data_IF_008755760190
#
_entry.id   IF_008755760190
#
_cell.length_a   1.000
_cell.length_b   1.000
_cell.length_c   1.000
_cell.angle_alpha   90.00
_cell.angle_beta   90.00
_cell.angle_gamma   90.00
#
_symmetry.space_group_name_H-M   'P 1'
#
loop_
_entity.id
_entity.type
_entity.pdbx_description
1 polymer ?
#
# COMPACT_ATOMS: atom_id res chain seq x y z
N UNK A 1 -0.85 -12.72 8.67
CA UNK A 1 -2.81 -12.45 8.16
C UNK A 1 -3.18 -12.22 9.72
N UNK A 2 -4.01 -11.18 9.82
CA UNK A 2 -4.55 -10.81 10.95
C UNK A 2 -5.83 -11.76 11.23
N UNK A 3 -6.53 -12.03 10.24
CA UNK A 3 -7.80 -12.36 10.55
C UNK A 3 -8.19 -13.92 9.98
N UNK A 4 -8.74 -15.03 10.22
CA UNK A 4 -9.28 -16.06 9.70
C UNK A 4 -10.90 -16.26 10.61
N UNK A 5 -11.24 -17.23 9.74
CA UNK A 5 -12.73 -17.63 10.49
C UNK A 5 -12.41 -18.36 11.55
N UNK A 6 -13.12 -18.31 12.77
CA UNK A 6 -13.13 -18.78 13.58
C UNK A 6 -14.81 -19.31 14.01
N UNK A 7 -15.47 -20.27 14.07
CA UNK A 7 -16.93 -20.55 13.71
C UNK A 7 -17.90 -19.77 12.65
N UNK A 8 -17.06 -19.33 11.59
CA UNK A 8 -17.61 -19.12 10.30
C UNK A 8 -17.66 -17.05 10.62
N UNK A 9 -16.72 -16.42 11.56
CA UNK A 9 -16.58 -15.26 11.93
C UNK A 9 -15.29 -14.75 11.82
N UNK A 10 -15.30 -13.29 11.27
CA UNK A 10 -13.71 -12.63 11.14
C UNK A 10 -13.23 -12.59 12.66
N UNK A 11 -11.96 -13.09 13.06
CA UNK A 11 -11.65 -13.09 14.34
C UNK A 11 -10.08 -12.90 14.32
N UNK A 12 -9.35 -11.94 14.83
CA UNK A 12 -8.17 -12.46 15.45
C UNK A 12 -7.50 -12.90 16.14
N UNK A 13 -6.52 -13.87 16.09
CA UNK A 13 -5.70 -14.68 17.11
C UNK A 13 -5.62 -14.29 18.23
N UNK A 14 -6.27 -15.62 19.39
CA UNK A 14 -5.85 -15.28 20.60
C UNK A 14 -5.23 -16.79 20.50
N UNK A 15 -4.47 -17.00 22.19
CA UNK A 15 -3.80 -18.19 22.37
C UNK A 15 -4.80 -19.54 21.93
N UNK A 16 -4.07 -20.64 21.16
CA UNK A 16 -4.44 -21.98 21.34
C UNK A 16 -5.84 -22.19 20.25
N UNK A 17 -6.25 -20.53 19.48
CA UNK A 17 -7.29 -21.23 18.26
C UNK A 17 -6.90 -21.64 16.95
N UNK A 18 -8.05 -22.21 16.46
CA UNK A 18 -7.94 -22.54 15.07
C UNK A 18 -9.13 -22.02 14.22
N UNK A 19 -8.66 -22.12 12.96
CA UNK A 19 -8.94 -21.17 12.19
C UNK A 19 -8.92 -21.81 10.70
N UNK A 20 -9.60 -21.04 9.73
CA UNK A 20 -9.81 -21.18 8.05
C UNK A 20 -9.40 -19.80 7.46
N UNK A 21 -8.10 -19.96 6.71
CA UNK A 21 -8.04 -19.16 6.16
C UNK A 21 -9.54 -18.02 5.01
N UNK A 22 -9.54 -17.19 5.44
CA UNK A 22 -10.50 -16.23 4.63
C UNK A 22 -10.02 -16.53 2.93
N UNK A 23 -9.34 -16.53 2.83
CA UNK A 23 -8.48 -16.37 1.32
C UNK A 23 -8.79 -17.51 0.74
N UNK A 24 -8.23 -18.61 1.38
CA UNK A 24 -8.08 -19.58 0.87
C UNK A 24 -8.69 -21.45 1.22
N UNK A 25 -9.52 -20.86 2.33
CA UNK A 25 -9.94 -21.72 3.43
C UNK A 25 -9.30 -22.83 3.42
N UNK A 26 -7.94 -22.90 3.59
CA UNK A 26 -7.30 -23.81 4.30
C UNK A 26 -7.06 -23.56 5.57
N UNK A 27 -6.80 -24.78 6.44
CA UNK A 27 -6.62 -24.49 8.10
C UNK A 27 -5.60 -23.73 8.63
N UNK A 28 -5.62 -22.82 9.63
CA UNK A 28 -4.98 -22.10 9.79
C UNK A 28 -4.74 -22.22 11.56
N UNK A 29 -3.78 -21.81 12.18
CA UNK A 29 -3.52 -21.86 13.77
C UNK A 29 -2.84 -20.22 14.35
N UNK A 30 -3.62 -20.11 15.36
CA UNK A 30 -3.12 -18.92 16.03
C UNK A 30 -1.57 -19.36 16.61
N UNK A 31 -0.68 -17.91 16.07
CA UNK A 31 0.83 -18.41 16.61
C UNK A 31 0.83 -16.65 17.11
N UNK A 32 2.10 -16.84 18.00
CA UNK A 32 3.23 -15.91 18.67
C UNK A 32 4.09 -16.21 18.64
N UNK A 33 5.16 -15.41 18.18
CA UNK A 33 6.23 -15.58 18.39
C UNK A 33 7.03 -14.90 18.95
N UNK A 34 8.71 -14.95 19.83
CA UNK A 34 9.04 -13.55 20.77
C UNK A 34 9.32 -12.29 20.43
N UNK A 35 8.93 -11.91 19.28
CA UNK A 35 8.82 -10.66 18.32
C UNK A 35 7.85 -10.63 17.55
N UNK A 36 6.69 -11.15 17.46
CA UNK A 36 5.69 -10.87 16.49
C UNK A 36 4.03 -11.29 17.14
N UNK A 37 3.82 -10.18 17.20
CA UNK A 37 2.45 -10.05 17.46
C UNK A 37 1.72 -11.57 17.18
N UNK A 38 0.69 -11.56 17.83
CA UNK A 38 -1.10 -12.63 17.61
C UNK A 38 -1.02 -12.23 16.19
N UNK A 39 -0.38 -13.98 15.54
CA UNK A 39 -0.94 -13.52 13.57
C UNK A 39 -1.73 -15.10 13.75
N UNK A 40 -2.42 -15.15 12.36
CA UNK A 40 -2.80 -16.55 11.72
C UNK A 40 -1.74 -16.52 10.63
N UNK A 41 -1.37 -18.50 10.89
CA UNK A 41 -0.32 -18.95 10.56
C UNK A 41 -1.09 -20.55 9.45
N UNK A 42 -0.65 -20.38 8.24
CA UNK A 42 -1.22 -21.47 7.80
C UNK A 42 -0.54 -22.81 8.44
N UNK A 43 -1.07 -23.79 8.70
CA UNK A 43 -0.89 -25.47 8.91
C UNK A 43 0.64 -25.95 8.56
N UNK A 44 0.23 -25.86 7.01
CA UNK A 44 1.03 -26.49 6.25
C UNK A 44 1.53 -25.20 5.19
N UNK A 45 3.10 -25.14 5.06
CA UNK A 45 3.25 -23.88 4.17
C UNK A 45 2.48 -23.94 2.82
N UNK A 46 1.83 -22.87 2.49
CA UNK A 46 1.72 -22.83 1.07
C UNK A 46 1.38 -21.38 0.65
N UNK A 47 1.33 -21.03 -0.60
CA UNK A 47 1.34 -19.68 -1.40
C UNK A 47 -0.14 -19.95 -1.49
N UNK A 48 -0.70 -18.91 -0.82
CA UNK A 48 -1.82 -18.42 -1.03
C UNK A 48 -2.39 -17.76 -1.35
N UNK A 49 -2.17 -16.15 -1.09
CA UNK A 49 -2.26 -15.11 -2.28
C UNK A 49 -1.10 -14.74 -2.72
N UNK A 50 -0.66 -14.62 -3.89
CA UNK A 50 0.42 -13.79 -4.59
C UNK A 50 0.97 -12.57 -4.44
N UNK A 51 -0.34 -12.03 -3.96
CA UNK A 51 -0.17 -10.29 -3.74
C UNK A 51 0.28 -10.41 -2.09
N UNK A 52 0.12 -11.38 -1.45
CA UNK A 52 0.41 -10.92 0.06
C UNK A 52 1.56 -11.45 0.71
N UNK A 53 2.35 -10.35 1.31
CA UNK A 53 3.83 -10.25 1.14
C UNK A 53 4.18 -10.37 3.00
N UNK A 54 4.51 -10.45 3.73
CA UNK A 54 5.00 -10.50 5.04
C UNK A 54 4.48 -9.24 5.72
N UNK A 55 3.87 -9.22 6.05
CA UNK A 55 3.23 -7.51 6.82
C UNK A 55 4.49 -7.36 7.57
N UNK A 56 4.63 -6.04 7.26
CA UNK A 56 5.67 -4.94 8.17
C UNK A 56 4.31 -4.85 9.34
N UNK A 57 5.26 -4.26 10.87
CA UNK A 57 5.11 -3.40 11.06
C UNK A 57 4.52 -1.91 10.80
N UNK A 58 4.96 -1.36 9.86
CA UNK A 58 4.19 0.09 9.39
C UNK A 58 2.98 -0.73 8.59
N UNK A 59 3.02 -1.49 7.95
CA UNK A 59 1.89 -1.71 6.95
C UNK A 59 0.67 -2.29 8.26
N UNK A 60 0.96 -3.20 9.28
CA UNK A 60 -0.18 -3.78 10.24
C UNK A 60 -0.52 -2.01 11.18
N UNK A 61 0.38 -1.37 11.29
CA UNK A 61 -0.21 -0.44 12.19
C UNK A 61 -1.11 0.96 11.45
N UNK A 62 -0.81 0.87 9.85
CA UNK A 62 -1.72 1.55 9.03
C UNK A 62 -3.01 1.14 8.77
N UNK A 63 -3.17 -0.10 8.68
CA UNK A 63 -4.63 -0.60 8.37
C UNK A 63 -5.42 -0.81 10.21
N UNK A 64 -4.60 -0.96 11.24
CA UNK A 64 -4.95 -0.24 12.28
C UNK A 64 -5.65 0.85 12.63
N UNK A 65 -5.79 1.89 11.80
CA UNK A 65 -6.18 2.77 11.96
C UNK A 65 -7.84 2.84 11.90
N UNK A 66 -8.20 1.33 11.19
CA UNK A 66 -9.98 1.25 10.49
C UNK A 66 -10.31 0.38 11.19
N UNK A 67 -11.64 -0.04 11.24
CA UNK A 67 -12.68 -0.91 12.03
C UNK A 67 -11.99 -2.13 11.15
N UNK A 68 -12.31 -3.29 11.94
CA UNK A 68 -11.91 -4.64 11.68
C UNK A 68 -12.23 -5.28 10.68
N UNK A 69 -13.44 -4.77 10.59
CA UNK A 69 -14.60 -5.32 9.59
C UNK A 69 -14.12 -4.15 7.87
N UNK A 70 -13.57 -3.40 8.02
CA UNK A 70 -12.95 -2.61 6.32
C UNK A 70 -11.71 -3.68 5.93
N UNK A 71 -11.24 -3.76 6.77
CA UNK A 71 -9.53 -4.69 7.02
C UNK A 71 -9.70 -6.24 6.21
N UNK A 72 -8.59 -6.27 5.08
CA UNK A 72 -8.39 -7.84 4.50
C UNK A 72 -9.58 -8.34 3.91
N UNK A 73 -9.61 -7.47 2.97
CA UNK A 73 -11.36 -7.88 2.48
C UNK A 73 -10.97 -8.80 1.04
N UNK A 74 -11.59 -10.11 0.92
CA UNK A 74 -11.49 -11.21 -0.32
C UNK A 74 -12.20 -10.64 -1.34
N UNK A 75 -11.47 -9.79 -2.44
CA UNK A 75 -12.39 -9.42 -3.61
C UNK A 75 -12.46 -10.92 -4.52
N UNK A 76 -12.94 -10.21 -5.18
CA UNK A 76 -13.63 -11.63 -6.90
C UNK A 76 -13.49 -10.62 -7.93
N UNK A 77 -12.78 -10.74 -9.27
CA UNK A 77 -12.80 -10.26 -10.14
C UNK A 77 -13.97 -11.12 -11.41
N UNK A 78 -14.06 -11.09 -12.65
CA UNK A 78 -15.20 -11.52 -13.05
C UNK A 78 -14.47 -13.16 -13.97
N UNK A 79 -13.20 -13.37 -13.64
CA UNK A 79 -12.59 -14.65 -13.77
C UNK A 79 -12.64 -15.87 -13.31
N UNK A 80 -13.24 -15.55 -11.98
CA UNK A 80 -12.51 -16.14 -10.65
C UNK A 80 -11.36 -15.72 -9.51
N UNK A 81 -10.32 -14.97 -10.11
CA UNK A 81 -9.37 -14.54 -9.40
C UNK A 81 -10.00 -13.53 -8.62
N UNK A 82 -8.99 -14.21 -7.29
CA UNK A 82 -9.45 -13.45 -6.22
C UNK A 82 -7.72 -12.80 -5.54
N UNK A 83 -7.96 -11.77 -4.84
CA UNK A 83 -6.85 -10.99 -4.24
C UNK A 83 -7.77 -10.68 -2.48
N UNK A 84 -6.83 -10.44 -1.67
CA UNK A 84 -7.05 -9.65 -0.10
C UNK A 84 -6.93 -8.39 -0.44
N UNK A 85 -7.62 -7.63 -0.64
CA UNK A 85 -7.78 -5.91 -0.04
C UNK A 85 -6.87 -5.63 1.27
N UNK A 86 -6.28 -4.50 1.38
CA UNK A 86 -5.93 -4.28 2.69
C UNK A 86 -6.81 -3.22 3.43
N UNK A 87 -7.51 -2.54 3.01
CA UNK A 87 -8.67 -2.18 3.52
C UNK A 87 -9.73 -1.72 2.93
N UNK A 88 -11.03 -1.61 2.34
CA UNK A 88 -11.90 -1.08 1.82
C UNK A 88 -12.98 -0.30 2.93
N UNK A 89 -13.05 1.01 1.84
CA UNK A 89 -13.76 1.80 3.03
C UNK A 89 -15.07 2.07 2.95
N UNK A 90 -16.27 2.70 3.68
CA UNK A 90 -17.79 2.65 3.79
C UNK A 90 -18.27 2.95 2.12
N UNK A 91 -16.98 3.45 1.38
CA UNK A 91 -17.46 4.08 -0.41
C UNK A 91 -16.61 2.69 -0.87
N UNK A 92 -17.12 1.63 -0.46
CA UNK A 92 -16.06 0.54 -1.89
C UNK A 92 -14.89 0.97 -2.13
N UNK A 93 -14.24 2.24 -1.95
CA UNK A 93 -12.63 2.74 -2.68
C UNK A 93 -11.59 1.49 -1.75
N UNK A 94 -11.16 0.94 -2.49
CA UNK A 94 -9.73 -0.16 -1.96
C UNK A 94 -8.72 1.12 -1.35
N UNK A 95 -8.00 0.66 -0.06
CA UNK A 95 -6.64 1.77 -0.24
C UNK A 95 -6.02 0.28 0.14
N UNK A 96 -4.48 0.56 -0.56
CA UNK A 96 -3.24 -0.58 -0.19
C UNK A 96 -2.48 0.09 0.06
N UNK A 97 -1.19 -0.36 1.39
CA UNK A 97 -0.19 0.22 1.96
C UNK A 97 0.87 -0.50 1.28
N UNK A 98 1.57 0.30 0.59
CA UNK A 98 2.61 0.12 -0.05
C UNK A 98 4.04 0.07 0.59
N UNK A 99 4.87 -0.94 1.37
CA UNK A 99 5.85 -0.55 2.08
C UNK A 99 7.32 -0.80 0.74
N UNK A 100 7.50 -1.39 0.41
CA UNK A 100 8.69 -1.88 0.11
C UNK A 100 8.49 -1.32 -1.41
N UNK A 101 9.46 -1.21 -2.91
CA UNK A 101 9.18 -1.40 -4.07
C UNK A 101 8.55 -2.35 -4.70
N UNK A 102 7.51 -1.94 -5.94
CA UNK A 102 6.87 -3.01 -6.67
C UNK A 102 7.11 -2.46 -8.17
N UNK A 103 6.88 -3.62 -8.68
CA UNK A 103 7.22 -3.60 -10.28
C UNK A 103 5.82 -2.55 -10.61
N UNK A 104 6.27 -1.66 -12.15
CA UNK A 104 5.30 -0.80 -12.52
C UNK A 104 3.83 -2.02 -13.32
N UNK A 105 4.53 -3.29 -13.51
CA UNK A 105 3.54 -4.46 -14.15
C UNK A 105 2.60 -4.96 -13.28
N UNK A 106 2.91 -5.22 -11.98
CA UNK A 106 2.65 -5.34 -10.84
C UNK A 106 1.75 -4.22 -10.08
N UNK A 107 1.88 -3.13 -10.62
CA UNK A 107 0.79 -1.64 -10.10
C UNK A 107 -0.10 -1.59 -10.35
N UNK A 108 0.13 -2.06 -12.58
CA UNK A 108 -1.19 -1.76 -13.06
C UNK A 108 -2.02 -2.85 -13.16
N UNK A 109 -1.74 -4.21 -12.88
CA UNK A 109 -2.48 -5.27 -12.27
C UNK A 109 -3.03 -4.64 -11.09
N UNK A 110 -2.66 -4.28 -9.89
CA UNK A 110 -3.54 -4.23 -9.16
C UNK A 110 -4.76 -3.53 -9.21
N UNK A 111 -4.17 -2.27 -9.99
CA UNK A 111 -5.27 -0.87 -10.19
C UNK A 111 -6.27 -1.46 -11.25
N UNK A 112 -5.52 -2.43 -12.47
CA UNK A 112 -6.76 -2.94 -13.52
C UNK A 112 -7.65 -4.45 -12.65
N UNK A 113 -7.54 -4.63 -11.12
CA UNK A 113 -8.34 -5.49 -10.84
C UNK A 113 -9.08 -4.79 -9.74
N UNK A 114 -8.57 -3.93 -8.82
CA UNK A 114 -9.53 -2.96 -7.86
C UNK A 114 -9.84 -2.24 -8.37
N UNK A 115 -9.87 -1.11 -9.28
CA UNK A 115 -10.24 -0.34 -9.87
C UNK A 115 -10.12 0.60 -9.43
N UNK A 116 -11.30 1.29 -8.63
CA UNK A 116 -11.48 2.69 -7.50
C UNK A 116 -10.77 2.33 -6.49
N UNK A 117 -9.31 2.65 -6.61
CA UNK A 117 -8.36 2.52 -5.61
C UNK A 117 -7.44 3.88 -5.38
N UNK A 118 -7.06 3.96 -3.44
CA UNK A 118 -5.77 4.60 -3.35
C UNK A 118 -4.56 4.10 -2.77
N UNK A 119 -3.35 4.56 -3.25
CA UNK A 119 -2.17 3.87 -2.72
C UNK A 119 -1.95 4.84 -1.37
N UNK A 120 -1.05 4.11 -0.29
CA UNK A 120 -0.81 4.95 0.59
C UNK A 120 1.24 4.16 0.76
N UNK A 121 1.75 4.83 -0.08
CA UNK A 121 2.97 4.27 0.04
C UNK A 121 4.46 4.55 1.17
N UNK A 122 4.79 3.80 1.90
CA UNK A 122 6.04 4.79 2.71
C UNK A 122 7.22 5.44 2.28
N UNK A 123 7.22 6.49 1.95
CA UNK A 123 8.10 7.51 1.91
C UNK A 123 9.37 7.58 2.83
N UNK A 124 9.04 6.83 3.45
CA UNK A 124 10.63 6.79 4.44
C UNK A 124 12.03 6.85 3.92
N UNK A 125 12.05 5.97 2.91
CA UNK A 125 13.54 6.12 1.83
C UNK A 125 13.36 7.45 1.04
N UNK A 126 12.51 7.56 0.61
CA UNK A 126 12.01 8.83 -0.54
C UNK A 126 12.65 10.03 0.78
N UNK A 127 11.98 9.82 1.82
CA UNK A 127 12.60 11.17 2.37
C UNK A 127 13.93 11.40 3.06
N UNK A 128 14.86 10.21 2.75
CA UNK A 128 16.29 10.25 3.14
C UNK A 128 17.01 10.80 2.28
N UNK A 129 16.43 10.52 0.74
CA UNK A 129 16.85 10.69 -0.53
C UNK A 129 16.21 11.82 -1.61
N UNK A 130 15.48 12.70 -1.22
CA UNK A 130 15.11 13.75 -1.30
C UNK A 130 15.81 14.76 -0.55
N UNK A 131 16.51 15.81 -1.11
CA UNK A 131 16.89 17.14 -0.94
C UNK A 131 15.80 18.26 -1.35
N UNK A 132 15.43 18.40 -0.75
CA UNK A 132 14.33 20.22 -0.60
C UNK A 132 15.29 21.08 -0.97
N UNK A 133 15.95 21.29 -1.71
CA UNK A 133 16.70 22.25 -1.64
C UNK A 133 16.71 24.25 -1.71
N UNK A 134 14.96 24.30 -2.33
CA UNK A 134 14.33 25.50 -2.31
C UNK A 134 13.38 25.42 -1.41
N UNK A 135 12.30 26.28 -0.93
CA UNK A 135 11.41 26.14 -0.53
C UNK A 135 10.49 26.25 -1.68
N UNK A 136 9.01 25.99 -1.62
CA UNK A 136 8.65 26.08 -2.91
C UNK A 136 7.57 27.60 -2.53
N UNK A 137 7.38 28.03 -3.95
CA UNK A 137 7.02 29.21 -3.79
C UNK A 137 5.74 29.32 -3.38
N UNK A 138 5.03 30.26 -2.89
CA UNK A 138 3.85 30.62 -1.96
C UNK A 138 2.98 30.05 -3.44
N UNK A 139 2.08 29.40 -3.63
CA UNK A 139 1.13 28.91 -4.58
C UNK A 139 0.28 29.53 -4.81
N UNK A 140 -0.25 31.05 -3.97
CA UNK A 140 -1.04 31.95 -4.25
C UNK A 140 -0.87 33.25 -4.50
N UNK A 141 0.74 32.74 -4.81
CA UNK A 141 1.51 34.04 -5.63
C UNK A 141 1.13 34.20 -6.98
N UNK A 142 0.90 35.72 -7.26
CA UNK A 142 0.71 35.88 -8.62
C UNK A 142 1.76 35.65 -9.81
N UNK A 143 3.12 35.34 -9.31
CA UNK A 143 4.55 34.95 -9.88
C UNK A 143 4.07 33.31 -10.26
N UNK A 144 2.92 32.77 -9.32
CA UNK A 144 2.69 31.02 -9.77
C UNK A 144 1.92 30.98 -11.14
N UNK A 145 1.25 31.29 -11.51
CA UNK A 145 -0.47 31.16 -12.29
C UNK A 145 0.08 30.66 -13.48
N UNK A 146 1.07 31.13 -13.87
CA UNK A 146 2.37 30.23 -15.56
C UNK A 146 2.91 29.05 -14.97
N UNK A 147 2.73 28.25 -13.57
CA UNK A 147 4.22 27.64 -13.74
C UNK A 147 3.48 26.39 -13.80
N UNK A 148 3.77 25.45 -14.57
CA UNK A 148 3.37 24.30 -15.21
C UNK A 148 4.56 23.09 -14.94
N UNK A 149 4.45 22.27 -14.02
CA UNK A 149 5.43 20.98 -13.38
C UNK A 149 5.18 19.70 -14.53
N UNK A 150 6.17 19.68 -15.72
CA UNK A 150 6.36 18.89 -16.59
C UNK A 150 7.31 17.79 -16.39
N UNK A 151 6.59 16.66 -16.35
CA UNK A 151 7.31 15.29 -16.21
C UNK A 151 8.42 14.75 -17.38
N UNK A 152 9.51 14.83 -17.10
CA UNK A 152 10.85 14.52 -18.17
C UNK A 152 11.05 13.22 -18.28
N UNK A 153 11.10 12.48 -19.19
CA UNK A 153 11.12 10.97 -19.36
C UNK A 153 12.81 10.61 -18.98
N UNK A 154 13.82 11.62 -18.66
CA UNK A 154 14.96 11.09 -17.53
C UNK A 154 14.88 11.63 -16.05
N UNK A 155 15.65 10.41 -15.54
CA UNK A 155 15.81 10.58 -14.21
C UNK A 155 16.10 11.86 -13.59
N UNK A 156 15.25 12.27 -13.09
CA UNK A 156 15.52 13.80 -11.87
C UNK A 156 16.12 15.05 -12.89
N UNK A 157 14.93 15.85 -13.49
CA UNK A 157 15.06 17.17 -13.97
C UNK A 157 13.17 17.50 -13.61
N UNK A 158 13.28 18.40 -12.79
CA UNK A 158 12.06 19.45 -12.65
C UNK A 158 12.55 20.65 -13.66
N UNK A 159 11.90 20.85 -14.60
CA UNK A 159 12.50 22.34 -15.53
C UNK A 159 11.69 23.35 -15.23
N UNK A 160 11.49 24.55 -14.32
CA UNK A 160 10.85 25.17 -14.27
C UNK A 160 11.25 26.18 -15.52
N UNK A 161 10.24 26.87 -16.59
CA UNK A 161 10.37 27.38 -17.33
C UNK A 161 9.44 28.94 -17.52
N UNK A 162 9.99 29.81 -16.94
CA UNK A 162 9.05 30.80 -16.75
C UNK A 162 9.22 31.52 -18.42
N UNK A 163 7.89 31.73 -18.88
CA UNK A 163 7.92 32.39 -20.65
C UNK A 163 8.97 33.15 -20.73
N UNK A 164 10.00 34.17 -19.82
CA UNK A 164 10.33 34.83 -20.66
C UNK A 164 11.76 35.10 -20.06
N UNK A 165 12.60 34.20 -19.18
CA UNK A 165 14.07 34.47 -18.73
C UNK A 165 14.90 33.00 -18.06
N UNK A 166 15.38 32.34 -18.64
CA UNK A 166 15.69 31.13 -18.76
C UNK A 166 16.65 31.57 -17.02
N UNK A 167 15.93 30.92 -15.85
CA UNK A 167 16.43 30.48 -15.01
C UNK A 167 16.34 28.86 -14.75
N UNK A 168 17.21 28.34 -14.95
CA UNK A 168 17.27 26.68 -14.32
C UNK A 168 17.75 26.08 -13.15
N UNK A 169 17.12 25.64 -12.32
CA UNK A 169 17.63 25.08 -10.92
C UNK A 169 18.09 23.61 -10.78
N UNK A 170 18.88 23.24 -10.96
CA UNK A 170 19.55 21.90 -10.71
C UNK A 170 19.37 21.28 -9.32
N UNK A 171 18.66 20.26 -9.29
CA UNK A 171 18.60 19.19 -8.11
C UNK A 171 19.20 17.78 -8.69
N UNK A 172 20.25 18.07 -8.03
CA UNK A 172 21.22 16.33 -8.60
C UNK A 172 20.72 15.37 -7.42
N UNK A 173 20.14 14.34 -7.58
CA UNK A 173 20.37 13.37 -6.61
C UNK A 173 21.75 12.56 -6.99
N UNK A 174 22.04 11.76 -5.86
CA UNK A 174 23.18 10.97 -6.23
C UNK A 174 23.10 9.14 -5.92
#
# INVERSE_FOLDING_TARGET
>A
MKFSLVDGFKQAPLPKMKGVCIYCGSPTVAKCGSKIRWHWAHKVKCSCDPWWDNESQWHRDWKNHWEDHNQEIVYFDKSGEKHIADIVNEQNIVIEFQNSPMSEAELKSREDFYGDMIWVINGRNLAKNIKLSAMLPDPLHESMEDISIHSSNHKTHFVYSFILLFLSIEVRMS
#
